data_IF_119311511224
#
_entry.id   IF_119311511224
#
_cell.length_a   1.000
_cell.length_b   1.000
_cell.length_c   1.000
_cell.angle_alpha   90.00
_cell.angle_beta   90.00
_cell.angle_gamma   90.00
#
_symmetry.space_group_name_H-M   'P 1'
#
loop_
_entity.id
_entity.type
_entity.pdbx_description
1 polymer ?
#
# COMPACT_ATOMS: atom_id res chain seq x y z
N UNK A 1 17.02 -1.30 -22.55
CA UNK A 1 17.14 -1.42 -20.67
C UNK A 1 17.98 -0.96 -20.12
N UNK A 2 18.42 -0.07 -19.09
CA UNK A 2 19.11 0.13 -18.28
C UNK A 2 19.49 -1.04 -17.51
N UNK A 3 20.38 -1.90 -17.54
CA UNK A 3 20.63 -3.45 -16.79
C UNK A 3 21.44 -2.83 -15.62
N UNK A 4 20.33 -2.07 -14.54
CA UNK A 4 20.53 -2.25 -12.92
C UNK A 4 18.74 -2.01 -12.29
N UNK A 5 19.00 -2.58 -10.90
CA UNK A 5 18.12 -2.61 -10.26
C UNK A 5 17.37 -1.14 -9.88
N UNK A 6 16.20 -1.09 -10.02
CA UNK A 6 15.32 -0.18 -9.14
C UNK A 6 14.57 -0.65 -8.44
N UNK A 7 15.06 0.02 -6.86
CA UNK A 7 13.92 -0.16 -6.15
C UNK A 7 12.63 0.44 -5.78
N UNK A 8 12.44 1.42 -6.30
CA UNK A 8 11.20 2.23 -6.57
C UNK A 8 10.11 1.69 -7.41
N UNK A 9 10.50 0.90 -8.27
CA UNK A 9 10.06 0.20 -9.87
C UNK A 9 10.58 -1.24 -9.94
N UNK A 10 9.46 -2.26 -10.55
CA UNK A 10 10.00 -3.13 -11.00
C UNK A 10 9.99 -4.51 -9.82
N UNK A 11 9.66 -4.73 -8.73
CA UNK A 11 9.17 -5.80 -8.14
C UNK A 11 7.73 -6.50 -8.68
N UNK A 12 7.99 -7.54 -9.01
CA UNK A 12 7.12 -8.25 -9.67
C UNK A 12 6.67 -9.58 -8.30
N UNK A 13 6.64 -9.19 -7.20
CA UNK A 13 6.26 -10.66 -6.13
C UNK A 13 5.08 -11.28 -7.15
N UNK A 14 5.19 -12.72 -6.86
CA UNK A 14 3.52 -13.43 -6.85
C UNK A 14 2.98 -12.86 -5.45
N UNK A 15 1.80 -13.24 -5.79
CA UNK A 15 0.74 -12.94 -4.52
C UNK A 15 0.82 -13.16 -3.30
N UNK A 16 1.81 -14.78 -3.33
CA UNK A 16 1.79 -15.19 -2.42
C UNK A 16 3.23 -15.12 -1.41
N UNK A 17 4.04 -14.22 -2.13
CA UNK A 17 4.99 -13.53 -1.46
C UNK A 17 4.70 -11.79 -1.00
N UNK A 18 3.69 -11.26 -1.65
CA UNK A 18 2.85 -9.90 -0.69
C UNK A 18 2.11 -10.86 -0.11
N UNK A 19 1.36 -11.66 0.19
CA UNK A 19 0.86 -12.05 0.74
C UNK A 19 1.83 -12.25 2.52
N UNK A 20 3.00 -13.39 2.35
CA UNK A 20 3.80 -13.29 3.42
C UNK A 20 4.47 -12.16 3.90
N UNK A 21 4.60 -11.20 3.00
CA UNK A 21 5.47 -9.84 3.23
C UNK A 21 4.24 -8.79 4.47
N UNK A 22 2.94 -8.58 4.11
CA UNK A 22 1.57 -8.35 4.47
C UNK A 22 1.50 -8.81 5.77
N UNK A 23 1.84 -10.46 6.15
CA UNK A 23 1.65 -11.27 7.26
C UNK A 23 2.42 -11.02 8.15
N UNK A 24 3.44 -10.96 7.95
CA UNK A 24 5.03 -10.73 8.42
C UNK A 24 4.67 -8.99 9.25
N UNK A 25 4.25 -8.70 8.53
CA UNK A 25 3.60 -6.72 9.19
C UNK A 25 2.49 -7.37 10.13
N UNK A 26 1.52 -8.07 10.16
CA UNK A 26 0.61 -8.29 11.09
C UNK A 26 1.00 -9.61 11.67
N UNK A 27 1.75 -9.87 12.23
CA UNK A 27 2.52 -11.34 13.38
C UNK A 27 3.57 -11.20 13.36
N UNK A 28 3.96 -11.02 14.78
CA UNK A 28 4.86 -10.90 15.29
C UNK A 28 5.71 -11.95 15.20
N UNK A 29 5.23 -13.38 15.11
CA UNK A 29 5.87 -14.47 15.12
C UNK A 29 6.66 -15.14 14.14
N UNK A 30 6.51 -14.03 13.00
CA UNK A 30 7.50 -14.63 11.96
C UNK A 30 9.03 -13.81 12.05
N UNK A 31 10.56 -14.01 12.11
CA UNK A 31 11.48 -13.97 12.21
C UNK A 31 11.49 -12.62 11.15
N UNK A 32 10.98 -11.17 10.81
CA UNK A 32 11.18 -10.24 10.11
C UNK A 32 12.68 -9.91 10.53
N UNK A 33 13.41 -9.63 9.36
CA UNK A 33 14.57 -8.48 10.09
C UNK A 33 14.33 -6.76 10.28
N UNK A 34 12.42 -6.76 10.17
CA UNK A 34 11.72 -5.16 10.72
C UNK A 34 11.18 -5.64 11.90
N UNK A 35 11.55 -4.74 12.41
CA UNK A 35 10.99 -4.89 14.09
C UNK A 35 9.60 -3.99 13.82
N UNK A 36 8.69 -4.59 15.03
CA UNK A 36 7.67 -3.89 15.40
C UNK A 36 7.27 -2.78 15.13
N UNK A 37 8.24 -2.03 16.06
CA UNK A 37 7.92 -0.37 15.86
C UNK A 37 8.56 -0.22 14.82
N UNK A 38 9.26 -0.49 13.96
CA UNK A 38 9.68 -0.10 12.19
C UNK A 38 8.54 -0.25 12.10
N UNK A 39 7.92 -0.46 11.93
CA UNK A 39 6.40 -1.38 11.29
C UNK A 39 5.05 -0.03 11.44
N UNK A 40 5.01 0.08 12.73
CA UNK A 40 3.91 1.18 13.55
C UNK A 40 4.77 2.55 13.14
N UNK A 41 5.89 2.80 12.67
CA UNK A 41 6.35 3.97 12.84
C UNK A 41 6.33 4.51 11.51
N UNK A 42 6.53 3.37 10.56
CA UNK A 42 6.18 3.36 8.86
C UNK A 42 4.80 3.83 8.54
N UNK A 43 3.99 3.39 9.22
CA UNK A 43 2.45 4.13 9.33
C UNK A 43 2.28 5.47 9.62
N UNK A 44 3.21 6.17 10.44
CA UNK A 44 2.60 7.02 10.91
C UNK A 44 3.27 8.42 10.20
N UNK A 45 2.38 9.48 10.20
CA UNK A 45 2.90 10.90 9.33
C UNK A 45 4.09 11.52 9.82
N UNK A 46 4.37 11.70 8.72
CA UNK A 46 6.12 12.26 9.09
C UNK A 46 6.27 13.83 8.42
N UNK A 47 5.35 14.07 8.01
CA UNK A 47 5.11 15.45 7.35
C UNK A 47 4.80 17.01 8.21
N UNK A 48 4.20 16.48 9.30
CA UNK A 48 3.63 17.27 10.15
C UNK A 48 2.38 18.32 9.33
N UNK A 49 2.10 19.68 9.40
CA UNK A 49 0.89 20.35 8.40
C UNK A 49 1.67 20.40 6.92
N UNK A 50 2.63 19.60 6.47
CA UNK A 50 3.23 19.63 5.11
C UNK A 50 1.75 19.00 4.55
N UNK A 51 1.50 19.03 3.33
CA UNK A 51 0.74 18.88 1.99
C UNK A 51 1.25 18.22 1.23
N UNK A 52 1.00 16.34 0.57
CA UNK A 52 0.19 15.85 1.06
C UNK A 52 0.47 15.39 2.11
N UNK A 53 0.06 14.53 3.16
CA UNK A 53 0.36 13.20 3.96
C UNK A 53 1.44 12.42 3.67
N UNK A 54 2.35 12.19 4.69
CA UNK A 54 3.19 10.91 3.95
C UNK A 54 3.63 10.00 5.21
N UNK A 55 3.35 8.92 5.44
CA UNK A 55 4.42 7.79 6.09
C UNK A 55 5.85 7.56 5.43
N UNK A 56 6.09 6.65 5.82
CA UNK A 56 7.48 6.07 5.71
C UNK A 56 6.81 5.19 5.06
N UNK A 57 6.88 5.13 3.04
CA UNK A 57 6.21 3.79 2.20
C UNK A 57 4.77 4.13 2.07
N UNK A 58 4.45 4.85 3.04
CA UNK A 58 2.84 4.69 3.05
C UNK A 58 2.34 5.97 2.97
N UNK A 59 0.73 6.08 2.51
CA UNK A 59 0.04 7.27 2.25
C UNK A 59 -1.32 6.83 2.95
N UNK A 60 -1.90 7.73 3.46
CA UNK A 60 -3.24 7.67 4.26
C UNK A 60 -3.84 7.21 2.90
N UNK A 61 -5.02 6.39 3.26
CA UNK A 61 -5.89 5.87 1.93
C UNK A 61 -6.85 7.15 1.99
N UNK A 62 -6.86 7.75 0.57
CA UNK A 62 -7.76 8.71 -0.13
C UNK A 62 -9.19 8.18 0.55
N UNK A 63 -10.30 9.05 0.57
CA UNK A 63 -11.61 9.08 1.14
C UNK A 63 -11.77 7.98 2.42
N UNK A 64 -10.66 8.08 2.95
CA UNK A 64 -10.81 7.17 4.46
C UNK A 64 -10.44 8.71 5.47
N UNK A 65 -11.03 8.40 7.02
CA UNK A 65 -10.44 9.22 8.55
C UNK A 65 -9.09 9.02 8.41
N UNK A 66 -7.94 9.60 8.67
CA UNK A 66 -6.58 9.15 9.00
C UNK A 66 -6.67 8.43 10.46
N UNK A 67 -7.60 8.72 11.48
CA UNK A 67 -8.13 7.85 12.46
C UNK A 67 -8.57 6.56 11.97
N UNK A 68 -8.97 6.20 10.92
CA UNK A 68 -9.27 4.77 10.60
C UNK A 68 -7.38 3.87 10.31
N UNK A 69 -6.98 4.59 10.44
CA UNK A 69 -5.53 3.92 10.21
C UNK A 69 -5.11 2.75 8.93
N UNK A 70 -5.89 3.55 7.85
CA UNK A 70 -6.22 2.65 6.69
C UNK A 70 -5.01 3.70 5.69
N UNK A 71 -4.15 2.49 5.14
CA UNK A 71 -2.79 3.36 4.39
C UNK A 71 -2.91 2.72 3.18
N UNK A 72 -2.02 3.48 1.76
CA UNK A 72 -1.71 2.47 0.66
C UNK A 72 -1.09 3.15 0.26
N UNK A 73 -0.18 2.09 -0.52
CA UNK A 73 0.85 1.97 -1.40
C UNK A 73 0.62 2.08 -3.37
N UNK A 74 0.20 2.93 -4.32
CA UNK A 74 -0.13 3.08 -5.21
C UNK A 74 1.26 2.17 -6.27
N UNK A 75 1.07 1.33 -7.39
CA UNK A 75 1.97 1.08 -8.36
C UNK A 75 1.12 1.43 -9.29
N UNK A 76 2.47 2.02 -10.57
CA UNK A 76 2.44 3.03 -11.49
C UNK A 76 1.56 2.25 -12.61
N UNK A 77 1.47 0.74 -12.57
CA UNK A 77 0.43 -0.20 -13.67
C UNK A 77 -0.71 -0.13 -13.06
N UNK A 78 -1.46 0.38 -12.28
CA UNK A 78 -2.90 0.54 -11.87
C UNK A 78 -2.91 0.15 -10.12
N UNK A 79 -1.59 -1.10 -9.96
CA UNK A 79 -1.92 -1.65 -8.74
C UNK A 79 -1.68 -0.84 -7.44
N UNK A 80 -2.36 -1.47 -5.99
CA UNK A 80 -2.97 -0.94 -5.28
C UNK A 80 -2.46 -1.60 -4.04
N UNK A 81 -1.73 -1.63 -3.09
CA UNK A 81 -1.67 -2.41 -1.48
C UNK A 81 -2.26 -1.27 -0.22
N UNK A 82 -3.05 -1.87 0.36
CA UNK A 82 -3.37 -1.38 1.25
C UNK A 82 -3.06 -2.06 2.67
N UNK A 83 -3.06 -1.53 3.87
CA UNK A 83 -3.04 -1.96 5.16
C UNK A 83 -3.51 -1.36 6.39
N UNK A 84 -4.16 -1.52 7.12
CA UNK A 84 -4.55 -1.39 8.32
C UNK A 84 -4.01 -2.41 10.02
N UNK A 85 -2.47 -1.41 10.31
CA UNK A 85 -2.67 -2.02 11.59
C UNK A 85 -3.39 -2.02 12.71
N UNK A 86 -4.36 -1.42 12.84
CA UNK A 86 -5.96 -1.22 13.29
C UNK A 86 -6.38 -2.13 13.93
N UNK A 87 -7.17 -2.60 12.38
CA UNK A 87 -7.86 -3.50 11.94
C UNK A 87 -7.01 -4.62 11.62
N UNK A 88 -5.98 -5.02 11.80
CA UNK A 88 -5.31 -6.09 11.58
C UNK A 88 -5.40 -6.90 9.95
N UNK A 89 -5.56 -5.80 9.28
CA UNK A 89 -6.07 -6.12 7.81
C UNK A 89 -4.94 -5.46 6.61
N UNK A 90 -5.13 -6.57 5.58
CA UNK A 90 -4.42 -5.91 4.22
C UNK A 90 -4.95 -6.57 3.03
N UNK A 91 -5.23 -5.25 2.19
CA UNK A 91 -5.73 -6.02 0.74
C UNK A 91 -4.77 -5.71 -0.56
N UNK A 92 -4.80 -5.94 -1.47
CA UNK A 92 -3.99 -5.68 -2.47
C UNK A 92 -4.96 -6.06 -3.86
N UNK A 93 -4.88 -4.71 -4.73
CA UNK A 93 -5.89 -5.02 -5.91
C UNK A 93 -4.31 -4.94 -6.85
N UNK A 94 -4.51 -5.77 -7.92
CA UNK A 94 -3.51 -6.26 -9.11
C UNK A 94 -4.60 -5.74 -10.15
N UNK A 95 -4.39 -4.45 -11.03
CA UNK A 95 -4.96 -4.03 -12.37
C UNK A 95 -3.60 -4.43 -12.98
N UNK A 96 -4.05 -4.30 -14.75
CA UNK A 96 -2.86 -3.94 -15.58
C UNK A 96 -3.31 -2.77 -16.52
N UNK A 97 -3.62 -1.64 -15.81
CA UNK A 97 -4.16 -0.33 -16.52
C UNK A 97 -3.35 0.21 -17.79
N UNK A 98 -2.09 -0.14 -17.90
CA UNK A 98 -1.15 0.29 -19.14
C UNK A 98 -1.76 -0.15 -20.56
N UNK A 99 -2.94 -0.63 -20.60
CA UNK A 99 -3.16 -1.76 -21.77
C UNK A 99 -4.42 -0.67 -22.50
N UNK A 100 -4.86 -0.11 -21.50
CA UNK A 100 -6.11 0.44 -21.75
C UNK A 100 -6.46 1.78 -22.19
N UNK A 101 -5.31 2.74 -21.87
CA UNK A 101 -5.79 4.35 -22.15
C UNK A 101 -5.12 4.69 -20.68
N UNK A 102 -5.10 6.36 -20.88
CA UNK A 102 -4.58 7.68 -19.97
C UNK A 102 -5.82 7.37 -19.17
N UNK A 103 -6.65 7.48 -19.34
CA UNK A 103 -7.87 7.73 -18.13
C UNK A 103 -7.74 7.80 -16.81
N UNK A 104 -7.97 8.50 -15.73
CA UNK A 104 -6.97 8.19 -14.54
C UNK A 104 -8.40 7.99 -14.08
N UNK A 105 -9.80 8.05 -14.17
CA UNK A 105 -11.21 8.14 -13.36
C UNK A 105 -11.51 7.20 -12.89
N UNK A 106 -11.47 5.92 -14.02
CA UNK A 106 -11.83 4.81 -13.98
C UNK A 106 -10.94 3.89 -13.03
N UNK A 107 -9.73 4.21 -12.94
CA UNK A 107 -8.85 3.31 -11.58
C UNK A 107 -9.13 4.15 -10.38
N UNK A 108 -9.22 5.15 -10.58
CA UNK A 108 -9.59 6.42 -9.08
C UNK A 108 -10.76 5.23 -8.20
N UNK A 109 -12.08 4.76 -8.95
CA UNK A 109 -13.07 5.14 -8.85
C UNK A 109 -13.18 3.00 -8.31
N UNK A 110 -12.46 2.08 -9.01
CA UNK A 110 -12.07 1.41 -8.68
C UNK A 110 -11.56 1.09 -7.49
N UNK A 111 -10.29 1.47 -7.29
CA UNK A 111 -9.21 2.09 -6.20
C UNK A 111 -10.03 2.38 -5.06
N UNK A 112 -10.96 3.42 -5.07
CA UNK A 112 -11.64 4.02 -3.68
C UNK A 112 -13.28 2.92 -3.65
N UNK A 113 -13.57 2.18 -4.12
CA UNK A 113 -14.45 1.04 -3.65
C UNK A 113 -13.93 0.34 -3.68
N UNK A 114 -12.66 -0.65 -3.99
CA UNK A 114 -12.17 -1.95 -3.46
C UNK A 114 -12.23 -1.21 -2.09
N UNK A 115 -10.94 -0.26 -1.86
CA UNK A 115 -10.05 -0.03 -0.42
C UNK A 115 -11.80 -0.02 0.35
N UNK A 116 -13.09 0.70 0.40
CA UNK A 116 -14.45 0.71 0.69
C UNK A 116 -14.58 -1.20 1.31
N UNK A 117 -14.71 -1.35 0.25
CA UNK A 117 -15.43 -2.97 0.21
C UNK A 117 -13.82 -4.03 1.19
N UNK A 118 -13.27 -3.57 1.05
CA UNK A 118 -11.75 -3.99 2.06
C UNK A 118 -12.05 -4.11 3.87
N UNK A 119 -12.29 -2.98 3.87
CA UNK A 119 -11.92 -2.16 5.20
C UNK A 119 -13.47 -1.97 6.20
N UNK A 120 -14.47 -2.10 5.13
CA UNK A 120 -15.57 -2.11 6.01
C UNK A 120 -16.04 -2.77 7.35
#
# INVERSE_FOLDING_TARGET
MLGGVRGIAGAFPLWQTSRRSCSTSSNPGTRSGISATWIDESFQVHTGDLLPARGLFWNPAPGTDPADGIYVHYGFTGTGMWASPKQGRWAVLLTNKLYYGRDRQALIEIRNAFCASAFE
#
